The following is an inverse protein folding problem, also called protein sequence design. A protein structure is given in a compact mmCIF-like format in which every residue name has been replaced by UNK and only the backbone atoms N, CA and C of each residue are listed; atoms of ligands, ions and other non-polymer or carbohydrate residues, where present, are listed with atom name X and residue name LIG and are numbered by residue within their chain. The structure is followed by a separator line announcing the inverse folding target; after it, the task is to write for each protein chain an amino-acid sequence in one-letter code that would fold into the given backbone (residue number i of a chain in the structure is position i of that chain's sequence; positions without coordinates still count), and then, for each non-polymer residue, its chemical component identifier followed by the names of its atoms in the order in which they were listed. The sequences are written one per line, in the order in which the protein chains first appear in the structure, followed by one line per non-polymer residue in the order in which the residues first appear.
data_IF_318820284110
#
_entry.id   IF_318820284110
#
_cell.length_a   1.000
_cell.length_b   1.000
_cell.length_c   1.000
_cell.angle_alpha   90.00
_cell.angle_beta   90.00
_cell.angle_gamma   90.00
#
_symmetry.space_group_name_H-M   'P 1'
#
loop_
_entity.id
_entity.type
_entity.pdbx_description
1 polymer ?
#
# COMPACT_ATOMS: atom_id res chain seq x y z
N UNK A 1 71.73 39.12 -21.63
CA UNK A 1 70.66 38.89 -21.90
C UNK A 1 70.82 38.79 -22.69
N UNK A 2 69.66 37.25 -22.82
CA UNK A 2 68.66 37.23 -22.10
C UNK A 2 67.47 38.12 -22.74
N UNK A 3 66.78 37.64 -23.81
CA UNK A 3 65.49 36.37 -23.51
C UNK A 3 65.37 35.66 -24.20
N UNK A 4 65.30 34.60 -24.41
CA UNK A 4 64.59 33.13 -25.06
C UNK A 4 62.81 32.99 -24.80
N UNK A 5 62.55 33.51 -25.51
CA UNK A 5 61.03 33.30 -24.91
C UNK A 5 60.74 31.79 -25.64
N UNK A 6 60.51 30.57 -24.45
CA UNK A 6 60.49 29.48 -25.12
C UNK A 6 59.13 29.30 -24.59
N UNK A 7 58.46 28.29 -25.64
CA UNK A 7 56.83 28.18 -25.27
C UNK A 7 56.90 26.90 -23.86
N UNK A 8 56.26 27.53 -23.19
CA UNK A 8 56.81 26.41 -21.76
C UNK A 8 55.78 25.33 -21.99
N UNK A 9 56.10 23.91 -21.73
CA UNK A 9 55.19 22.70 -22.02
C UNK A 9 53.82 22.68 -21.32
N UNK A 10 52.84 21.52 -21.74
CA UNK A 10 51.84 20.67 -21.45
C UNK A 10 52.14 20.01 -19.69
N UNK A 11 51.13 20.28 -18.80
CA UNK A 11 51.28 19.64 -18.45
C UNK A 11 49.35 19.95 -17.86
N UNK A 12 48.54 19.15 -18.19
CA UNK A 12 46.91 19.07 -17.82
C UNK A 12 46.84 18.56 -16.84
N UNK A 13 46.11 18.84 -15.69
CA UNK A 13 46.15 17.91 -14.38
C UNK A 13 45.35 16.92 -14.75
N UNK A 14 45.86 15.86 -14.51
CA UNK A 14 44.92 14.35 -14.62
C UNK A 14 44.63 14.59 -13.05
N UNK A 15 43.61 14.19 -12.67
CA UNK A 15 43.04 13.50 -12.21
C UNK A 15 42.09 12.47 -12.17
N UNK A 16 42.40 10.82 -12.38
CA UNK A 16 41.93 9.88 -13.05
C UNK A 16 40.01 10.25 -13.71
N UNK A 17 39.66 10.28 -14.33
CA UNK A 17 38.41 11.08 -14.62
C UNK A 17 37.62 9.76 -14.69
N UNK A 18 38.38 8.57 -15.03
CA UNK A 18 37.63 6.50 -15.17
C UNK A 18 38.50 6.03 -14.12
N UNK A 19 38.07 5.29 -13.69
CA UNK A 19 38.43 4.20 -12.35
C UNK A 19 37.65 2.66 -12.77
N UNK A 20 38.98 1.83 -12.98
CA UNK A 20 38.58 0.92 -13.46
C UNK A 20 38.65 -0.24 -12.78
N UNK A 21 37.96 -0.99 -12.29
CA UNK A 21 37.64 -2.05 -11.37
C UNK A 21 36.64 -3.36 -11.82
N UNK A 22 37.08 -4.48 -11.66
CA UNK A 22 36.66 -5.89 -12.01
C UNK A 22 36.09 -6.28 -13.63
N UNK A 23 36.69 -5.65 -14.12
CA UNK A 23 35.83 -5.46 -15.67
C UNK A 23 34.96 -4.23 -16.13
N UNK A 24 34.57 -3.48 -15.48
CA UNK A 24 33.92 -2.16 -15.41
C UNK A 24 34.86 -0.34 -15.63
N UNK A 25 34.58 -0.10 -16.56
CA UNK A 25 35.41 1.64 -16.46
C UNK A 25 33.85 2.51 -15.56
N UNK A 26 34.04 3.26 -14.47
CA UNK A 26 33.03 4.27 -14.15
C UNK A 26 33.67 5.56 -14.65
N UNK A 27 32.93 6.21 -15.23
CA UNK A 27 33.28 7.93 -15.42
C UNK A 27 32.67 8.84 -14.54
N UNK A 28 33.41 9.26 -13.75
CA UNK A 28 33.11 10.00 -12.38
C UNK A 28 32.31 11.17 -12.77
N UNK A 29 33.04 11.87 -14.01
CA UNK A 29 32.50 13.16 -14.53
C UNK A 29 31.01 13.14 -15.32
N UNK A 30 30.22 11.78 -15.16
CA UNK A 30 28.98 11.96 -16.00
C UNK A 30 27.97 10.63 -15.18
N UNK A 31 28.55 10.38 -14.08
CA UNK A 31 27.82 8.98 -13.57
C UNK A 31 27.43 8.03 -14.10
N UNK A 32 28.81 7.41 -15.30
CA UNK A 32 28.14 6.46 -16.14
C UNK A 32 28.97 5.29 -15.51
N UNK A 33 28.43 4.14 -15.86
CA UNK A 33 29.22 2.71 -15.65
C UNK A 33 29.46 1.75 -16.98
N UNK A 34 30.58 1.79 -17.25
CA UNK A 34 30.51 0.74 -18.61
C UNK A 34 31.25 0.01 -18.17
N UNK A 35 31.19 -0.98 -19.35
CA UNK A 35 32.07 -2.00 -19.24
C UNK A 35 33.30 -1.75 -19.89
N UNK A 36 34.46 -2.61 -19.70
CA UNK A 36 36.09 -2.95 -20.37
C UNK A 36 35.55 -2.59 -22.29
N UNK A 37 34.60 -3.39 -22.54
CA UNK A 37 34.37 -2.85 -24.13
C UNK A 37 33.56 -1.60 -24.44
N UNK A 38 33.21 -1.25 -23.24
CA UNK A 38 32.72 0.48 -24.11
C UNK A 38 30.86 0.11 -23.96
N UNK A 39 30.42 -0.91 -23.29
CA UNK A 39 29.08 -1.24 -23.36
C UNK A 39 28.47 -0.31 -22.25
N UNK A 40 27.54 0.64 -22.53
CA UNK A 40 27.23 0.99 -21.02
C UNK A 40 26.38 0.27 -20.23
N UNK A 41 26.00 0.21 -18.96
CA UNK A 41 25.34 -0.67 -17.82
C UNK A 41 24.41 0.18 -17.09
N UNK A 42 22.98 0.20 -17.13
CA UNK A 42 22.30 1.07 -16.80
C UNK A 42 22.29 0.66 -15.18
N UNK A 43 22.12 2.05 -14.15
CA UNK A 43 22.50 1.88 -12.59
C UNK A 43 21.44 3.83 -12.55
N UNK A 44 20.44 3.44 -11.68
CA UNK A 44 19.81 4.32 -11.64
C UNK A 44 20.76 6.17 -11.14
N UNK A 45 20.52 6.62 -11.25
CA UNK A 45 20.74 8.28 -10.81
C UNK A 45 21.35 8.00 -9.29
N UNK A 46 20.92 8.02 -8.53
CA UNK A 46 21.32 7.92 -7.13
C UNK A 46 22.65 6.81 -6.85
N UNK A 47 22.06 5.75 -7.40
CA UNK A 47 23.26 4.36 -7.13
C UNK A 47 24.31 4.84 -7.94
N UNK A 48 24.01 5.57 -9.00
CA UNK A 48 25.06 5.97 -9.49
C UNK A 48 25.91 7.47 -8.80
N UNK A 49 25.43 8.25 -8.63
CA UNK A 49 26.05 8.91 -6.84
C UNK A 49 26.60 8.42 -5.79
N UNK A 50 26.42 7.58 -5.67
CA UNK A 50 26.71 6.37 -4.46
C UNK A 50 27.82 6.12 -4.83
N UNK A 51 28.05 5.42 -6.16
CA UNK A 51 29.52 4.98 -6.63
C UNK A 51 30.27 5.80 -6.89
N UNK A 52 30.00 7.39 -7.59
CA UNK A 52 30.62 8.49 -7.30
C UNK A 52 31.49 8.56 -6.11
N UNK A 53 30.86 8.72 -5.35
CA UNK A 53 31.36 9.48 -4.04
C UNK A 53 32.42 7.70 -3.21
N UNK A 54 31.87 6.34 -3.39
CA UNK A 54 33.04 5.70 -3.52
C UNK A 54 34.22 5.47 -4.13
N UNK A 55 33.91 5.97 -5.71
CA UNK A 55 35.04 5.69 -6.56
C UNK A 55 35.69 7.07 -6.41
N UNK A 56 35.45 8.11 -6.31
CA UNK A 56 36.35 9.35 -5.02
C UNK A 56 37.53 8.91 -4.21
N UNK A 57 36.85 7.41 -3.36
CA UNK A 57 38.04 7.15 -2.40
C UNK A 57 38.24 5.79 -2.41
N UNK A 58 38.97 5.36 -3.66
CA UNK A 58 38.82 3.98 -3.94
C UNK A 58 39.81 3.25 -2.98
N UNK A 59 39.50 1.93 -2.05
CA UNK A 59 40.04 1.39 -1.41
C UNK A 59 39.54 2.05 0.10
N UNK A 60 39.23 3.28 0.45
CA UNK A 60 38.57 3.99 1.83
C UNK A 60 37.33 3.60 2.27
N UNK A 61 36.97 3.54 3.67
CA UNK A 61 35.97 3.13 4.32
C UNK A 61 35.27 4.54 4.57
N UNK A 62 33.99 4.37 3.60
CA UNK A 62 32.73 5.70 3.78
C UNK A 62 31.58 5.00 4.36
N UNK A 63 31.95 5.75 5.76
CA UNK A 63 30.95 5.84 7.09
C UNK A 63 29.35 5.55 6.06
N UNK A 64 28.49 4.95 6.76
CA UNK A 64 27.24 5.42 6.03
C UNK A 64 26.28 6.85 6.68
N UNK A 65 26.89 7.50 7.49
CA UNK A 65 26.20 8.70 7.77
C UNK A 65 26.59 9.69 6.70
N UNK A 66 28.39 9.59 6.18
CA UNK A 66 29.02 10.43 5.03
C UNK A 66 28.30 9.97 3.96
N UNK A 67 27.78 9.05 3.66
CA UNK A 67 27.73 8.63 1.97
C UNK A 67 25.74 9.48 2.41
N UNK A 68 25.33 9.18 3.59
CA UNK A 68 23.69 9.48 3.68
C UNK A 68 23.72 11.12 3.41
N UNK A 69 24.75 12.10 4.20
CA UNK A 69 24.78 13.60 3.96
C UNK A 69 25.43 13.90 2.63
N UNK A 70 26.47 13.19 1.95
CA UNK A 70 27.08 13.92 0.35
C UNK A 70 25.72 13.55 -0.38
N UNK A 71 24.45 12.51 -0.12
CA UNK A 71 23.97 12.43 -1.33
C UNK A 71 22.21 13.18 -1.16
N UNK A 72 22.02 13.08 0.38
CA UNK A 72 20.87 13.52 0.89
C UNK A 72 21.14 14.91 1.77
N UNK A 73 21.67 15.78 1.08
CA UNK A 73 22.05 16.51 2.28
C UNK A 73 20.92 16.89 3.21
N UNK A 74 20.13 17.70 2.68
CA UNK A 74 18.58 18.13 2.73
C UNK A 74 17.16 17.42 3.08
N UNK A 75 17.52 16.12 3.01
CA UNK A 75 15.99 14.91 2.67
C UNK A 75 16.26 13.95 3.72
N UNK A 76 15.39 13.73 4.05
CA UNK A 76 14.93 12.69 5.60
C UNK A 76 15.17 11.18 4.88
N UNK A 77 15.87 10.82 4.05
CA UNK A 77 15.96 8.92 4.02
C UNK A 77 16.24 8.15 5.06
N UNK A 78 15.92 7.23 4.75
CA UNK A 78 15.93 6.01 5.73
C UNK A 78 16.85 5.31 5.52
N UNK A 79 17.75 4.75 6.21
CA UNK A 79 18.61 3.76 6.22
C UNK A 79 18.39 2.37 4.42
N UNK A 80 17.16 2.67 4.48
CA UNK A 80 16.80 1.50 2.86
C UNK A 80 17.28 1.75 2.46
N UNK A 81 17.55 3.15 1.96
CA UNK A 81 17.63 4.12 0.54
C UNK A 81 18.92 4.00 0.07
N UNK A 82 19.86 3.72 1.23
CA UNK A 82 21.36 3.48 1.00
C UNK A 82 21.61 2.11 0.70
N UNK A 83 21.15 1.25 1.36
CA UNK A 83 21.16 -0.27 1.17
C UNK A 83 20.46 -0.69 -0.01
N UNK A 84 19.39 -0.21 -0.90
CA UNK A 84 19.06 -0.61 -1.95
C UNK A 84 20.12 -0.17 -3.18
N UNK A 85 20.75 1.50 -2.86
CA UNK A 85 21.62 1.62 -3.85
C UNK A 85 22.82 0.67 -3.58
N UNK A 86 23.16 0.51 -2.84
CA UNK A 86 24.46 -0.35 -2.73
C UNK A 86 23.96 -2.17 -3.27
N UNK A 87 22.98 -2.39 -3.35
CA UNK A 87 22.88 -3.69 -3.89
C UNK A 87 22.08 -3.89 -5.53
N UNK A 88 21.94 -2.31 -5.79
CA UNK A 88 21.83 -1.94 -7.43
C UNK A 88 22.70 -1.68 -7.89
N UNK A 89 24.32 -1.40 -7.01
CA UNK A 89 25.05 -1.39 -7.72
C UNK A 89 26.31 -2.98 -8.06
N UNK A 90 25.89 -3.84 -6.77
CA UNK A 90 26.55 -5.09 -7.19
C UNK A 90 25.79 -5.69 -7.99
N UNK A 91 24.39 -5.33 -8.05
CA UNK A 91 23.64 -6.37 -9.34
C UNK A 91 24.18 -5.82 -10.45
N UNK A 92 24.24 -4.12 -10.66
CA UNK A 92 24.85 -3.76 -12.22
C UNK A 92 26.36 -4.38 -12.19
N UNK A 93 27.25 -4.64 -11.19
CA UNK A 93 28.52 -4.66 -11.67
C UNK A 93 28.96 -6.81 -11.34
N UNK A 94 27.40 -7.48 -11.05
CA UNK A 94 27.08 -8.85 -11.09
C UNK A 94 28.49 -9.25 -9.81
N UNK A 95 28.80 -8.53 -8.79
CA UNK A 95 29.54 -8.85 -7.25
C UNK A 95 28.67 -9.32 -6.76
N UNK A 96 27.89 -10.35 -7.21
CA UNK A 96 27.05 -11.87 -6.14
C UNK A 96 28.14 -11.72 -5.27
N UNK A 97 29.49 -12.10 -4.59
CA UNK A 97 30.45 -11.99 -3.71
C UNK A 97 30.86 -10.82 -2.79
N UNK A 98 30.33 -9.64 -3.29
CA UNK A 98 30.55 -8.82 -2.74
C UNK A 98 32.12 -8.45 -2.65
N UNK A 99 32.79 -8.59 -3.48
CA UNK A 99 34.06 -8.44 -3.39
C UNK A 99 34.96 -7.25 -4.34
N UNK A 100 33.77 -6.15 -4.75
CA UNK A 100 33.99 -5.41 -5.57
C UNK A 100 33.23 -4.13 -4.54
N UNK A 101 32.39 -4.15 -4.15
CA UNK A 101 31.52 -3.33 -3.07
C UNK A 101 31.24 -3.86 -1.50
N UNK A 102 32.37 -3.78 -0.46
CA UNK A 102 32.25 -4.58 0.66
C UNK A 102 31.70 -3.96 1.52
N UNK A 103 30.73 -4.24 2.31
CA UNK A 103 30.12 -3.97 3.50
C UNK A 103 30.72 -4.82 4.56
N UNK A 104 31.39 -3.45 5.46
CA UNK A 104 32.33 -3.49 7.13
C UNK A 104 31.24 -3.09 7.71
N UNK A 105 31.15 -4.03 8.92
CA UNK A 105 30.01 -4.11 9.81
C UNK A 105 30.19 -2.99 10.78
N UNK A 106 29.22 -1.99 11.08
CA UNK A 106 29.38 -0.65 12.00
C UNK A 106 30.44 0.13 11.39
N UNK A 107 30.66 0.31 10.05
CA UNK A 107 31.95 1.00 10.02
C UNK A 107 31.62 1.62 8.25
N UNK A 108 30.84 1.03 7.34
CA UNK A 108 30.75 1.64 6.44
C UNK A 108 30.48 0.84 5.02
N UNK A 109 30.67 0.94 3.80
CA UNK A 109 31.05 1.29 3.05
C UNK A 109 32.67 0.94 1.92
N UNK A 110 32.96 -0.07 1.40
CA UNK A 110 34.25 0.03 0.30
C UNK A 110 34.33 -0.33 -0.66
N UNK A 111 34.42 0.62 -1.75
CA UNK A 111 34.86 -0.10 -3.54
C UNK A 111 36.33 0.20 -3.43
N UNK A 112 36.40 -1.60 -3.39
CA UNK A 112 37.89 -2.42 -3.55
C UNK A 112 37.84 -2.18 -5.27
N UNK A 113 38.75 -1.16 -5.84
CA UNK A 113 39.32 -0.54 -7.01
C UNK A 113 40.76 -0.63 -6.92
N UNK A 114 41.18 -1.91 -7.16
CA UNK A 114 42.60 -2.06 -7.35
C UNK A 114 43.07 -1.89 -8.52
N UNK A 115 43.79 -0.49 -8.40
CA UNK A 115 44.90 -0.17 -9.71
C UNK A 115 45.21 -0.82 -10.80
N UNK A 116 45.08 -2.25 -10.40
CA UNK A 116 46.27 -3.13 -11.38
C UNK A 116 45.19 -4.17 -11.51
N UNK A 117 44.93 -3.67 -13.02
CA UNK A 117 44.21 -4.67 -13.73
C UNK A 117 45.09 -4.35 -15.61
N UNK A 118 45.89 -2.55 -15.37
CA UNK A 118 46.21 -2.60 -16.43
C UNK A 118 47.67 -2.99 -16.75
N UNK A 119 48.46 -4.02 -16.30
CA UNK A 119 49.72 -4.76 -16.34
C UNK A 119 49.32 -6.27 -16.40
N UNK A 120 48.94 -6.56 -17.73
CA UNK A 120 49.42 -7.71 -18.68
C UNK A 120 49.33 -7.90 -19.61
N UNK A 121 49.30 -7.01 -20.90
CA UNK A 121 49.61 -6.31 -21.99
C UNK A 121 51.23 -5.60 -22.41
N UNK A 122 51.91 -6.35 -22.06
CA UNK A 122 52.80 -5.88 -22.82
C UNK A 122 54.48 -7.39 -22.74
N UNK A 123 54.29 -8.23 -23.52
CA UNK A 123 55.23 -8.87 -23.71
C UNK A 123 54.64 -10.27 -24.70
N UNK A 124 54.27 -10.09 -25.84
CA UNK A 124 54.19 -11.19 -26.90
C UNK A 124 53.85 -10.50 -28.15
N UNK A 125 54.82 -10.03 -28.35
CA UNK A 125 55.04 -9.66 -30.19
C UNK A 125 53.86 -9.02 -30.65
N UNK A 126 54.85 -7.74 -31.08
CA UNK A 126 54.69 -6.79 -32.36
C UNK A 126 55.19 -8.07 -33.74
N UNK A 127 54.27 -8.51 -34.52
CA UNK A 127 54.13 -9.36 -35.80
C UNK A 127 52.80 -10.15 -36.00
N UNK A 128 51.83 -9.62 -36.35
CA UNK A 128 52.02 -9.50 -38.38
C UNK A 128 50.11 -8.41 -38.54
N UNK A 129 51.16 -7.01 -39.31
CA UNK A 129 49.69 -6.41 -39.94
C UNK A 129 48.69 -7.48 -40.82
N UNK A 130 47.30 -7.20 -40.61
CA UNK A 130 46.73 -7.61 -42.15
C UNK A 130 46.81 -8.87 -42.88
N UNK A 131 45.13 -9.45 -42.24
CA UNK A 131 44.16 -9.60 -43.57
C UNK A 131 43.16 -10.33 -43.12
N UNK A 132 41.74 -9.67 -43.45
CA UNK A 132 40.63 -9.89 -43.23
C UNK A 132 40.06 -11.41 -44.12
N UNK A 133 39.73 -12.42 -43.51
CA UNK A 133 39.02 -13.77 -43.65
C UNK A 133 38.07 -14.35 -42.71
N UNK A 134 36.71 -13.49 -42.83
CA UNK A 134 35.41 -13.74 -42.04
C UNK A 134 35.27 -15.43 -42.50
N UNK A 135 36.01 -16.43 -41.45
CA UNK A 135 35.40 -17.68 -41.75
C UNK A 135 33.53 -18.24 -41.75
N UNK A 136 33.27 -19.09 -42.74
CA UNK A 136 31.78 -19.24 -42.94
C UNK A 136 31.25 -19.98 -41.68
N UNK A 137 32.89 -20.33 -40.59
CA UNK A 137 32.33 -21.24 -39.69
C UNK A 137 31.78 -20.16 -38.39
N UNK A 138 32.12 -18.78 -38.61
CA UNK A 138 31.83 -17.83 -37.66
C UNK A 138 30.02 -17.06 -37.66
N UNK A 139 29.96 -17.30 -39.15
CA UNK A 139 28.58 -17.09 -39.57
C UNK A 139 27.74 -18.13 -39.06
N UNK A 140 28.08 -19.15 -38.77
CA UNK A 140 26.75 -20.16 -38.86
C UNK A 140 26.77 -20.10 -36.82
N UNK A 141 28.05 -19.45 -36.21
CA UNK A 141 28.01 -19.96 -34.94
C UNK A 141 27.40 -18.48 -34.53
N UNK A 142 27.50 -17.27 -35.06
CA UNK A 142 26.61 -16.17 -34.91
C UNK A 142 25.19 -16.13 -35.22
N UNK A 143 24.65 -17.32 -36.50
CA UNK A 143 23.27 -17.91 -36.51
C UNK A 143 22.83 -18.36 -35.31
N UNK A 144 23.25 -19.34 -35.11
CA UNK A 144 23.16 -20.19 -33.68
C UNK A 144 22.84 -19.23 -32.77
N UNK A 145 23.85 -18.33 -32.33
CA UNK A 145 23.76 -17.39 -31.13
C UNK A 145 22.36 -16.22 -31.71
N UNK A 146 22.02 -16.11 -32.71
CA UNK A 146 21.11 -14.94 -32.98
C UNK A 146 19.88 -15.76 -32.71
N UNK A 147 19.93 -17.09 -33.32
CA UNK A 147 18.90 -17.91 -33.21
C UNK A 147 18.26 -18.28 -31.14
N UNK A 148 19.38 -18.56 -30.79
CA UNK A 148 19.37 -18.67 -28.91
C UNK A 148 19.03 -17.41 -28.55
N UNK A 149 19.57 -16.64 -28.64
CA UNK A 149 19.26 -15.28 -28.55
C UNK A 149 17.61 -14.82 -29.01
N UNK A 150 17.51 -15.34 -29.99
CA UNK A 150 16.07 -15.02 -30.06
C UNK A 150 15.04 -15.99 -29.52
N UNK A 151 14.94 -16.84 -29.20
CA UNK A 151 14.35 -17.96 -28.55
C UNK A 151 14.31 -17.75 -27.09
N UNK A 152 15.63 -17.36 -26.42
CA UNK A 152 15.81 -16.80 -25.08
C UNK A 152 15.05 -15.15 -24.78
N UNK A 153 15.05 -14.47 -26.02
CA UNK A 153 14.15 -13.49 -25.71
C UNK A 153 12.39 -13.57 -26.49
N UNK A 154 12.33 -14.66 -26.66
CA UNK A 154 10.63 -15.13 -27.21
C UNK A 154 9.90 -15.38 -25.63
N UNK A 155 10.90 -16.45 -25.15
CA UNK A 155 10.65 -17.16 -23.94
C UNK A 155 10.80 -16.27 -22.35
N UNK A 156 12.15 -15.85 -22.47
CA UNK A 156 12.59 -14.92 -21.51
C UNK A 156 11.34 -13.31 -21.47
N UNK A 157 10.95 -13.11 -22.89
CA UNK A 157 9.65 -12.31 -22.92
C UNK A 157 8.26 -12.89 -22.43
N UNK A 158 8.60 -13.63 -22.05
CA UNK A 158 7.01 -14.67 -21.25
C UNK A 158 7.18 -14.80 -19.87
N UNK A 159 8.71 -14.79 -19.26
CA UNK A 159 9.33 -14.70 -18.09
C UNK A 159 9.40 -13.43 -17.51
N UNK A 160 8.95 -11.87 -18.17
CA UNK A 160 9.10 -10.54 -17.69
C UNK A 160 7.66 -9.89 -17.75
N UNK A 161 7.15 -11.03 -18.79
CA UNK A 161 5.88 -10.56 -18.87
C UNK A 161 4.57 -11.26 -17.59
N UNK A 162 4.97 -12.54 -16.82
CA UNK A 162 4.87 -12.40 -15.77
C UNK A 162 4.62 -11.79 -14.78
N UNK A 163 3.91 -10.40 -14.92
CA UNK A 163 3.10 -10.05 -13.62
C UNK A 163 2.60 -11.15 -12.51
N UNK A 164 2.99 -10.77 -11.48
CA UNK A 164 2.66 -11.61 -10.68
C UNK A 164 1.11 -11.94 -10.68
N UNK A 165 1.29 -13.16 -11.07
CA UNK A 165 0.17 -14.03 -11.51
C UNK A 165 -1.16 -14.12 -9.82
N UNK A 166 -1.74 -12.70 -9.65
CA UNK A 166 -2.54 -12.18 -9.08
C UNK A 166 -3.98 -13.61 -9.18
N UNK A 167 -3.62 -14.80 -9.17
CA UNK A 167 -4.81 -15.60 -9.20
C UNK A 167 -5.66 -15.59 -8.29
N UNK A 168 -6.41 -14.61 -7.96
CA UNK A 168 -7.73 -14.53 -7.50
C UNK A 168 -8.95 -13.92 -8.33
N UNK A 169 -9.77 -14.61 -8.75
CA UNK A 169 -10.79 -14.32 -9.73
C UNK A 169 -11.66 -12.94 -8.32
N UNK A 170 -11.05 -12.79 -7.39
CA UNK A 170 -11.49 -12.16 -6.33
C UNK A 170 -10.99 -10.77 -6.37
N UNK A 171 -11.78 -9.68 -6.76
CA UNK A 171 -11.07 -8.37 -6.79
C UNK A 171 -10.70 -8.01 -4.92
N UNK A 172 -9.52 -7.53 -5.08
CA UNK A 172 -9.15 -6.91 -3.89
C UNK A 172 -8.93 -5.51 -3.59
N UNK A 173 -9.90 -5.28 -2.33
CA UNK A 173 -9.76 -3.77 -2.34
C UNK A 173 -9.47 -2.63 -1.04
N UNK A 174 -8.72 -1.95 -1.08
CA UNK A 174 -8.16 -1.08 0.13
C UNK A 174 -9.56 0.45 0.35
N UNK A 175 -9.15 0.06 1.45
CA UNK A 175 -10.50 1.79 2.07
C UNK A 175 -9.09 2.70 2.95
N UNK A 176 -8.75 3.56 2.02
CA UNK A 176 -8.19 4.38 3.12
C UNK A 176 -8.40 5.47 3.84
N UNK A 177 -8.13 5.91 4.74
CA UNK A 177 -8.41 6.74 5.68
C UNK A 177 -9.17 7.94 5.25
N UNK A 178 -10.09 8.60 5.50
CA UNK A 178 -10.81 9.83 4.74
C UNK A 178 -9.94 11.03 5.27
N UNK A 179 -10.19 11.58 4.67
CA UNK A 179 -9.88 13.10 5.12
C UNK A 179 -10.85 13.84 5.81
N UNK A 180 -10.43 15.01 7.05
CA UNK A 180 -11.36 15.33 7.55
C UNK A 180 -10.76 16.70 7.85
N UNK A 181 -11.73 17.33 6.63
CA UNK A 181 -11.77 19.21 6.63
C UNK A 181 -12.71 20.05 7.95
N UNK A 182 -13.35 19.21 8.48
CA UNK A 182 -14.48 19.70 9.80
C UNK A 182 -13.27 20.54 10.68
N UNK A 183 -13.79 21.46 11.20
CA UNK A 183 -13.54 22.41 12.32
C UNK A 183 -13.41 22.53 13.37
N UNK A 184 -12.67 22.23 14.80
CA UNK A 184 -13.08 22.19 16.25
C UNK A 184 -13.13 21.09 16.50
N UNK A 185 -13.86 20.78 17.82
CA UNK A 185 -13.67 19.71 18.55
C UNK A 185 -14.64 18.47 17.37
N UNK A 186 -15.10 18.60 16.36
CA UNK A 186 -15.36 17.63 15.58
C UNK A 186 -14.21 16.93 14.78
N UNK A 187 -13.11 17.53 14.54
CA UNK A 187 -12.12 16.70 13.97
C UNK A 187 -12.06 15.49 14.66
N UNK A 188 -11.86 14.44 13.06
CA UNK A 188 -11.15 13.42 13.39
C UNK A 188 -11.71 11.98 13.77
N UNK A 189 -12.76 11.97 14.40
CA UNK A 189 -13.68 10.91 14.65
C UNK A 189 -14.66 10.48 14.04
N UNK A 190 -15.64 11.24 12.74
CA UNK A 190 -16.17 10.59 11.85
C UNK A 190 -15.66 9.98 10.37
N UNK A 191 -14.48 10.60 10.14
CA UNK A 191 -14.02 10.04 9.42
C UNK A 191 -13.37 8.40 9.06
N UNK A 192 -12.94 8.31 10.28
CA UNK A 192 -12.33 6.83 10.54
C UNK A 192 -13.76 6.10 10.92
N UNK A 193 -14.67 6.69 11.35
CA UNK A 193 -16.03 5.73 11.62
C UNK A 193 -16.43 5.20 10.19
N UNK A 194 -16.64 6.15 9.44
CA UNK A 194 -16.91 5.97 7.74
C UNK A 194 -15.85 5.07 7.01
N UNK A 195 -14.80 5.19 7.29
CA UNK A 195 -14.18 4.13 6.51
C UNK A 195 -14.33 2.64 6.83
N UNK A 196 -13.97 2.62 8.66
CA UNK A 196 -14.40 1.43 9.47
C UNK A 196 -15.70 0.48 9.06
N UNK A 197 -16.89 1.82 9.17
CA UNK A 197 -18.11 0.72 8.43
C UNK A 197 -18.14 -0.06 7.32
N UNK A 198 -17.19 1.08 6.20
CA UNK A 198 -17.46 0.19 4.96
C UNK A 198 -16.20 -0.48 4.86
N UNK A 199 -14.73 -1.27 5.45
CA UNK A 199 -14.48 -2.10 5.57
C UNK A 199 -15.24 -3.44 6.15
N UNK A 200 -16.08 -3.01 7.26
CA UNK A 200 -16.56 -3.78 8.11
C UNK A 200 -17.68 -4.76 6.73
N UNK A 201 -18.40 -3.58 6.50
CA UNK A 201 -19.92 -4.12 5.33
C UNK A 201 -19.02 -4.73 4.13
N UNK A 202 -17.98 -4.44 3.51
CA UNK A 202 -17.56 -5.26 2.67
C UNK A 202 -17.01 -6.67 2.85
N UNK A 203 -16.33 -6.71 4.20
CA UNK A 203 -15.67 -8.01 4.13
C UNK A 203 -16.19 -9.10 4.30
N UNK A 204 -17.77 -8.87 4.83
CA UNK A 204 -18.86 -9.85 4.74
C UNK A 204 -19.20 -10.56 3.14
N UNK A 205 -18.72 -9.55 2.60
CA UNK A 205 -19.11 -10.46 0.96
C UNK A 205 -17.72 -11.60 0.52
N UNK A 206 -18.66 -12.54 -0.03
CA UNK A 206 -17.60 -13.30 -0.19
C UNK A 206 -17.17 -13.19 -2.36
N UNK A 207 -17.37 -12.02 -2.74
CA UNK A 207 -17.13 -11.37 -4.15
C UNK A 207 -16.00 -10.56 -4.38
N UNK A 208 -15.19 -9.89 -3.32
CA UNK A 208 -14.06 -8.96 -3.31
C UNK A 208 -13.63 -9.31 -1.51
N UNK A 209 -11.97 -8.88 -1.85
CA UNK A 209 -11.10 -9.45 -0.27
C UNK A 209 -10.98 -8.13 0.08
N UNK A 210 -11.12 -7.59 1.02
CA UNK A 210 -10.91 -6.41 1.85
C UNK A 210 -10.15 -6.50 2.57
N UNK A 211 -8.67 -5.19 2.50
CA UNK A 211 -7.49 -5.29 3.43
C UNK A 211 -8.02 -4.44 4.66
N UNK A 212 -7.74 -5.29 5.87
CA UNK A 212 -7.72 -4.95 7.11
C UNK A 212 -7.71 -3.53 7.42
N UNK A 213 -8.17 -2.65 8.44
CA UNK A 213 -8.03 -1.04 8.54
C UNK A 213 -6.58 -0.73 9.03
N UNK A 214 -6.01 -1.49 9.61
CA UNK A 214 -4.57 -0.95 10.35
C UNK A 214 -3.59 -1.04 9.34
N UNK A 215 -3.74 -1.91 7.97
CA UNK A 215 -3.00 -1.77 6.87
C UNK A 215 -2.95 -0.64 5.55
N UNK A 216 -4.30 -0.46 5.65
CA UNK A 216 -4.36 0.92 5.08
C UNK A 216 -4.41 2.18 6.04
N UNK A 217 -4.79 2.32 6.94
CA UNK A 217 -4.88 3.52 7.86
C UNK A 217 -3.18 3.55 8.13
N UNK A 218 -1.99 2.77 8.07
CA UNK A 218 -0.59 4.01 7.58
C UNK A 218 -0.40 5.35 6.48
N UNK A 219 -1.39 5.01 6.04
CA UNK A 219 -0.99 5.61 4.28
C UNK A 219 -1.43 7.10 4.87
N UNK A 220 -1.85 7.31 6.33
CA UNK A 220 -3.20 8.85 6.84
C UNK A 220 -1.64 9.96 6.84
N UNK A 221 -1.70 10.93 6.27
CA UNK A 221 -1.30 12.23 6.13
C UNK A 221 0.05 12.05 5.35
N UNK A 222 0.05 10.79 4.82
CA UNK A 222 1.23 10.72 3.55
C UNK A 222 1.12 10.82 2.09
N UNK A 223 1.68 11.77 1.44
CA UNK A 223 1.66 12.00 -0.33
C UNK A 223 2.41 10.80 -0.55
N UNK A 224 1.56 9.93 -0.70
CA UNK A 224 1.51 8.83 -1.55
C UNK A 224 1.28 8.44 -2.55
N UNK A 225 1.29 7.91 -3.93
CA UNK A 225 1.19 7.90 -5.25
C UNK A 225 0.09 6.29 -4.99
N UNK A 226 -1.12 6.65 -5.46
CA UNK A 226 -1.84 5.57 -5.44
C UNK A 226 -1.78 4.09 -5.87
N UNK A 227 -0.63 4.56 -6.93
CA UNK A 227 0.03 2.93 -7.26
C UNK A 227 1.03 1.94 -6.71
N UNK A 228 1.67 2.89 -6.15
CA UNK A 228 2.91 2.60 -4.85
C UNK A 228 1.67 1.93 -3.51
N UNK A 229 0.64 2.64 -3.10
CA UNK A 229 -0.03 2.23 -2.44
C UNK A 229 -0.85 0.75 -2.67
N UNK A 230 -1.20 0.52 -3.86
CA UNK A 230 -1.72 -0.25 -4.65
C UNK A 230 -0.95 -1.33 -4.74
N UNK A 231 0.34 -1.34 -5.06
CA UNK A 231 1.71 -2.36 -4.83
C UNK A 231 2.05 -2.96 -3.47
N UNK A 232 1.83 -1.82 -2.45
CA UNK A 232 2.13 -2.17 -1.27
C UNK A 232 1.44 -3.07 -0.61
N UNK A 233 -0.17 -3.20 -0.64
CA UNK A 233 -0.80 -3.85 -0.20
C UNK A 233 -1.82 -4.78 -0.66
N UNK A 234 -1.16 -5.04 -2.66
CA UNK A 234 -1.26 -6.20 -3.12
C UNK A 234 -2.77 -5.75 -3.38
N UNK A 235 -3.40 -4.77 -4.00
CA UNK A 235 -4.43 -4.70 -4.12
C UNK A 235 -5.24 -4.29 -5.73
N UNK A 236 -6.25 -4.31 -5.84
CA UNK A 236 -6.55 -3.77 -7.19
C UNK A 236 -7.44 -2.49 -7.71
N UNK A 237 -8.36 -2.46 -6.59
CA UNK A 237 -8.81 -1.17 -6.29
C UNK A 237 -8.83 0.00 -4.68
N UNK A 238 -8.39 1.18 -4.78
CA UNK A 238 -8.21 1.98 -3.67
C UNK A 238 -9.37 2.66 -3.39
N UNK A 239 -9.97 2.70 -2.22
CA UNK A 239 -10.84 4.20 -2.38
C UNK A 239 -10.59 4.89 -1.28
N UNK A 240 -10.88 6.01 -1.43
CA UNK A 240 -10.45 7.29 -0.77
C UNK A 240 -10.92 8.50 -1.02
N UNK A 241 -11.31 9.01 0.32
CA UNK A 241 -12.54 9.86 0.51
C UNK A 241 -11.92 11.04 1.13
N UNK A 242 -13.08 12.37 1.40
CA UNK A 242 -12.99 13.31 2.50
C UNK A 242 -14.51 13.70 3.00
N UNK A 243 -14.26 14.62 4.21
CA UNK A 243 -15.41 14.60 5.13
C UNK A 243 -15.28 15.63 5.40
N UNK A 244 -16.57 16.99 5.12
CA UNK A 244 -16.24 18.18 6.01
C UNK A 244 -18.14 18.04 6.77
N UNK A 245 -18.06 18.42 7.60
CA UNK A 245 -18.84 19.05 8.82
C UNK A 245 -18.68 20.14 9.18
N UNK A 246 -19.79 21.13 8.67
CA UNK A 246 -20.07 22.49 8.82
C UNK A 246 -21.30 22.81 9.67
N UNK A 247 -21.69 22.76 10.77
CA UNK A 247 -22.78 22.51 11.92
C UNK A 247 -23.69 21.50 11.95
N UNK A 248 -24.49 21.15 11.08
CA UNK A 248 -25.26 20.30 11.00
C UNK A 248 -25.19 20.00 9.30
N UNK A 249 -24.50 20.51 8.89
CA UNK A 249 -24.40 20.01 7.39
C UNK A 249 -23.15 19.42 7.36
N UNK A 250 -23.16 18.05 6.60
CA UNK A 250 -22.04 17.42 6.00
C UNK A 250 -21.97 17.21 4.40
N UNK A 251 -20.96 17.41 3.92
CA UNK A 251 -20.23 16.78 2.84
C UNK A 251 -19.11 15.80 2.63
N UNK A 252 -19.44 14.50 1.82
CA UNK A 252 -18.85 13.96 2.13
C UNK A 252 -18.16 13.19 0.53
N UNK A 253 -17.09 13.40 0.07
CA UNK A 253 -16.55 12.84 -1.52
C UNK A 253 -16.18 11.71 -1.43
N UNK A 254 -15.94 10.83 -2.25
CA UNK A 254 -15.81 9.37 -2.03
C UNK A 254 -15.05 8.80 -3.57
N UNK A 255 -13.85 8.37 -3.31
CA UNK A 255 -13.32 8.34 -4.83
C UNK A 255 -12.90 6.70 -4.99
N UNK A 256 -12.86 6.14 -5.90
CA UNK A 256 -12.80 4.81 -6.62
C UNK A 256 -11.37 4.50 -7.47
N UNK A 257 -10.07 4.29 -7.24
CA UNK A 257 -8.83 4.28 -8.16
C UNK A 257 -8.81 2.94 -8.55
N UNK A 258 -8.40 2.46 -9.75
CA UNK A 258 -7.72 1.46 -10.06
C UNK A 258 -6.46 1.56 -9.47
N UNK A 259 -5.88 0.52 -9.01
CA UNK A 259 -4.21 0.65 -8.52
C UNK A 259 -3.45 0.17 -9.10
N UNK A 260 -3.57 -0.07 -10.61
CA UNK A 260 -2.80 -0.55 -10.99
C UNK A 260 -2.33 0.65 -12.05
N UNK A 261 -3.15 1.58 -13.11
CA UNK A 261 -2.61 2.76 -13.63
C UNK A 261 -3.06 3.90 -12.71
N UNK A 262 -3.42 3.89 -11.78
CA UNK A 262 -4.17 5.34 -10.84
C UNK A 262 -5.49 5.79 -11.13
N UNK A 263 -6.15 5.22 -12.47
CA UNK A 263 -6.77 5.88 -12.65
C UNK A 263 -8.35 5.99 -11.91
N UNK A 264 -9.14 6.85 -12.41
CA UNK A 264 -10.45 7.28 -11.61
C UNK A 264 -11.32 6.52 -11.89
N UNK A 265 -11.89 5.20 -11.41
CA UNK A 265 -13.27 4.32 -11.49
C UNK A 265 -14.19 5.09 -11.51
N UNK A 266 -14.44 5.62 -10.38
CA UNK A 266 -15.42 6.48 -9.71
C UNK A 266 -15.19 7.39 -8.80
N UNK A 267 -16.14 8.61 -9.03
CA UNK A 267 -16.00 9.68 -8.00
C UNK A 267 -17.45 10.46 -7.88
N UNK A 268 -17.51 10.09 -6.70
CA UNK A 268 -18.93 11.07 -6.40
C UNK A 268 -19.02 12.18 -4.68
N UNK A 269 -19.64 12.83 -4.98
CA UNK A 269 -19.77 14.02 -3.63
C UNK A 269 -21.32 14.19 -3.02
N UNK A 270 -21.33 13.59 -2.07
CA UNK A 270 -22.88 13.85 -1.43
C UNK A 270 -22.62 14.67 -0.16
N UNK A 271 -23.94 15.56 -0.29
CA UNK A 271 -24.10 16.45 0.69
C UNK A 271 -25.37 16.38 1.38
N UNK A 272 -25.57 16.40 2.91
CA UNK A 272 -26.86 16.09 3.58
C UNK A 272 -26.41 16.68 4.89
N UNK A 273 -26.99 15.87 5.62
CA UNK A 273 -27.04 16.03 7.47
C UNK A 273 -26.30 15.25 8.00
N UNK A 274 -25.91 15.48 8.97
CA UNK A 274 -24.30 14.60 9.82
C UNK A 274 -25.59 13.36 9.89
N UNK A 275 -26.32 13.68 9.98
CA UNK A 275 -27.31 12.32 10.39
C UNK A 275 -27.20 11.13 9.00
N UNK A 276 -27.43 11.64 7.98
CA UNK A 276 -27.34 11.27 6.53
C UNK A 276 -26.15 10.99 6.41
N UNK A 277 -24.92 10.71 7.63
CA UNK A 277 -23.42 10.16 7.09
C UNK A 277 -23.56 8.86 6.52
N UNK A 278 -24.42 7.72 7.62
CA UNK A 278 -24.85 6.45 7.56
C UNK A 278 -25.64 6.36 6.33
N UNK A 279 -26.42 6.88 5.22
CA UNK A 279 -26.95 7.12 3.68
C UNK A 279 -26.05 7.09 3.39
N UNK A 280 -25.05 7.99 2.91
CA UNK A 280 -24.12 8.60 1.95
C UNK A 280 -23.30 6.99 2.06
N UNK A 281 -22.40 6.16 3.14
CA UNK A 281 -21.70 5.39 3.26
C UNK A 281 -22.27 3.76 3.26
N UNK A 282 -24.27 3.97 2.94
CA UNK A 282 -24.70 2.92 2.16
C UNK A 282 -24.68 3.20 0.76
N UNK A 283 -24.50 4.07 0.44
CA UNK A 283 -24.58 4.55 -1.18
C UNK A 283 -23.23 4.32 -1.80
N UNK A 284 -22.42 4.92 -0.84
CA UNK A 284 -20.87 4.02 -1.72
C UNK A 284 -20.48 2.29 -1.50
N UNK A 285 -20.50 1.95 -0.75
CA UNK A 285 -21.15 0.27 -0.27
C UNK A 285 -21.29 -0.25 -1.70
N UNK A 286 -22.65 0.18 -1.74
CA UNK A 286 -23.53 -0.37 -2.59
C UNK A 286 -22.42 -0.02 -4.35
N UNK A 287 -22.32 1.22 -4.51
CA UNK A 287 -21.72 1.52 -5.65
C UNK A 287 -20.39 0.40 -5.74
N UNK A 288 -19.86 0.43 -4.53
CA UNK A 288 -18.42 -0.46 -4.44
C UNK A 288 -18.80 -1.83 -5.10
N UNK A 289 -19.86 -2.44 -4.17
CA UNK A 289 -20.06 -4.07 -4.73
C UNK A 289 -20.57 -3.90 -6.17
N UNK A 290 -21.20 -2.83 -6.45
CA UNK A 290 -21.57 -2.28 -8.30
C UNK A 290 -20.52 -2.80 -8.88
N UNK A 291 -19.71 -1.98 -9.20
CA UNK A 291 -18.59 -1.56 -9.28
C UNK A 291 -17.09 -2.67 -9.60
N UNK A 292 -16.97 -3.03 -8.36
CA UNK A 292 -15.65 -4.32 -8.28
C UNK A 292 -16.64 -5.38 -8.25
N UNK A 293 -17.66 -5.89 -8.02
CA UNK A 293 -18.49 -7.17 -8.44
C UNK A 293 -18.26 -7.31 -9.43
N UNK A 294 -18.19 -6.49 -10.56
CA UNK A 294 -18.33 -6.78 -12.06
C UNK A 294 -17.60 -6.26 -12.76
N UNK A 295 -17.03 -7.72 -13.13
CA UNK A 295 -16.19 -7.61 -14.29
C UNK A 295 -16.95 -8.59 -15.28
N UNK A 296 -18.36 -8.26 -15.25
CA UNK A 296 -19.08 -8.72 -15.91
C UNK A 296 -20.41 -7.97 -16.46
N UNK A 297 -20.63 -8.09 -17.89
CA UNK A 297 -21.82 -6.55 -18.60
C UNK A 297 -22.98 -7.32 -18.13
N UNK A 298 -23.98 -6.32 -16.94
CA UNK A 298 -25.21 -6.47 -17.09
C UNK A 298 -25.85 -5.58 -17.05
N UNK A 299 -26.31 -4.12 -17.23
CA UNK A 299 -26.84 -3.31 -16.73
C UNK A 299 -28.29 -3.78 -15.72
N UNK A 300 -28.57 -3.45 -14.87
CA UNK A 300 -29.50 -3.70 -14.01
C UNK A 300 -30.38 -2.74 -12.95
N UNK A 301 -30.84 -1.98 -12.35
CA UNK A 301 -31.94 -0.81 -12.80
C UNK A 301 -32.06 -0.09 -11.98
N UNK A 302 -32.33 0.96 -12.75
CA UNK A 302 -32.37 2.11 -11.88
C UNK A 302 -33.70 2.16 -10.65
N UNK A 303 -33.49 2.26 -9.50
CA UNK A 303 -34.70 2.85 -8.77
C UNK A 303 -34.57 3.28 -7.45
N UNK A 304 -35.38 4.39 -7.54
CA UNK A 304 -35.49 5.36 -6.68
C UNK A 304 -35.53 5.04 -4.84
N UNK A 305 -35.15 6.74 -4.07
CA UNK A 305 -35.19 6.97 -2.86
C UNK A 305 -34.45 5.62 -2.20
N UNK A 306 -33.43 6.23 -1.26
CA UNK A 306 -32.39 5.78 -0.32
C UNK A 306 -32.82 5.07 0.97
N UNK A 307 -33.26 3.71 0.89
CA UNK A 307 -33.38 2.99 2.31
C UNK A 307 -32.30 2.76 3.18
N UNK A 308 -32.35 2.95 4.13
CA UNK A 308 -31.28 2.58 5.10
C UNK A 308 -30.87 1.11 5.81
N UNK A 309 -30.08 0.69 5.44
CA UNK A 309 -30.15 -0.95 6.18
C UNK A 309 -30.26 -1.18 7.42
N UNK A 310 -30.65 -2.55 8.08
CA UNK A 310 -30.82 -2.55 8.96
C UNK A 310 -29.78 -2.82 10.36
N UNK A 311 -28.69 -2.93 9.68
CA UNK A 311 -27.47 -2.89 10.22
C UNK A 311 -26.65 -1.46 10.59
N UNK A 312 -26.88 -0.38 9.77
CA UNK A 312 -26.85 0.56 10.22
C UNK A 312 -27.89 1.49 11.22
N UNK A 313 -28.98 0.81 11.08
CA UNK A 313 -30.13 1.58 12.31
C UNK A 313 -29.44 0.97 13.44
N UNK A 314 -28.66 -0.38 13.35
CA UNK A 314 -28.32 -0.82 14.62
C UNK A 314 -26.55 0.08 15.14
N UNK A 315 -25.67 0.16 14.61
CA UNK A 315 -24.39 0.99 14.61
C UNK A 315 -24.66 2.05 14.82
N UNK A 316 -25.63 3.24 14.13
CA UNK A 316 -26.42 4.21 14.97
C UNK A 316 -26.96 4.26 16.25
N UNK A 317 -27.60 3.41 16.38
CA UNK A 317 -28.03 2.84 17.53
C UNK A 317 -26.97 2.94 19.07
N UNK A 318 -25.58 1.86 18.41
CA UNK A 318 -24.65 1.62 19.27
C UNK A 318 -23.72 2.84 19.50
N UNK A 319 -23.50 3.69 18.26
CA UNK A 319 -22.79 5.08 18.39
C UNK A 319 -23.85 5.96 19.92
N UNK A 320 -25.16 6.10 19.46
CA UNK A 320 -25.92 7.00 20.31
C UNK A 320 -25.32 6.55 21.66
N UNK A 321 -25.90 5.36 22.33
CA UNK A 321 -25.80 4.32 23.26
C UNK A 321 -24.18 4.68 24.03
N UNK A 322 -22.77 5.04 23.54
CA UNK A 322 -21.78 4.95 23.87
C UNK A 322 -21.23 6.14 23.94
N UNK A 323 -21.89 7.27 23.08
CA UNK A 323 -22.02 8.87 23.55
C UNK A 323 -22.37 8.87 24.72
N UNK A 324 -23.34 8.67 24.97
CA UNK A 324 -23.94 9.00 26.82
C UNK A 324 -24.61 7.59 27.09
N UNK A 325 -24.42 6.53 28.28
CA UNK A 325 -24.77 5.71 28.80
C UNK A 325 -26.07 5.86 29.80
N UNK A 326 -27.33 6.24 29.55
CA UNK A 326 -28.50 6.60 29.86
C UNK A 326 -29.79 6.16 29.70
N UNK A 327 -30.70 6.17 30.45
CA UNK A 327 -32.01 6.05 29.61
C UNK A 327 -32.76 6.39 28.96
N UNK A 328 -32.26 7.52 28.61
CA UNK A 328 -33.07 8.25 26.84
C UNK A 328 -32.41 7.61 26.34
N UNK A 329 -30.74 7.75 26.32
CA UNK A 329 -30.34 7.13 24.73
C UNK A 329 -30.71 5.66 24.84
N UNK A 330 -30.74 4.86 26.14
CA UNK A 330 -31.54 3.26 25.52
C UNK A 330 -32.77 3.28 25.18
N UNK A 331 -33.61 4.03 25.14
CA UNK A 331 -34.49 4.07 24.73
C UNK A 331 -34.43 4.47 22.84
N UNK A 332 -33.59 5.56 23.02
CA UNK A 332 -33.62 5.98 21.45
C UNK A 332 -32.52 5.05 20.72
N UNK A 333 -31.94 3.89 21.38
CA UNK A 333 -31.32 2.92 21.07
C UNK A 333 -31.96 1.75 20.13
N UNK A 334 -33.39 1.32 21.33
CA UNK A 334 -34.32 0.66 20.70
C UNK A 334 -35.54 1.20 19.95
N UNK A 335 -35.55 2.98 19.77
CA UNK A 335 -36.48 3.22 18.72
C UNK A 335 -35.64 2.79 17.13
N UNK A 336 -34.72 3.24 17.39
CA UNK A 336 -32.97 2.96 15.88
C UNK A 336 -33.25 1.26 15.50
N UNK A 337 -32.94 0.31 17.12
CA UNK A 337 -33.02 -1.02 16.29
C UNK A 337 -34.72 -1.64 16.30
N UNK A 338 -35.71 -0.63 15.97
CA UNK A 338 -37.26 -0.86 15.65
C UNK A 338 -37.14 -0.32 14.68
N UNK A 339 -36.03 0.49 13.58
CA UNK A 339 -36.65 1.00 12.69
C UNK A 339 -35.54 -0.05 11.44
N UNK A 340 -34.40 -0.68 12.37
CA UNK A 340 -33.74 -1.95 11.72
C UNK A 340 -34.72 -2.94 11.14
N UNK A 341 -35.67 -3.12 12.13
CA UNK A 341 -36.47 -4.41 12.51
C UNK A 341 -37.40 -4.11 10.60
N UNK A 342 -38.12 -2.82 10.69
CA UNK A 342 -39.12 -2.16 9.88
C UNK A 342 -38.39 -2.21 8.34
N UNK A 343 -37.31 -2.22 8.39
CA UNK A 343 -36.50 -2.56 7.37
C UNK A 343 -35.95 -3.44 6.40
N UNK A 344 -35.49 -4.39 7.40
CA UNK A 344 -35.27 -5.35 7.03
C UNK A 344 -35.70 -6.70 8.50
N UNK A 345 -36.84 -6.90 8.36
CA UNK A 345 -37.20 -8.03 9.41
C UNK A 345 -36.44 -9.36 9.55
N UNK A 346 -35.90 -9.81 8.47
CA UNK A 346 -35.09 -10.80 8.43
C UNK A 346 -33.68 -11.08 9.01
N UNK A 347 -33.06 -9.46 9.12
CA UNK A 347 -31.72 -9.46 9.40
C UNK A 347 -31.68 -9.21 11.15
N UNK A 348 -30.74 -9.98 11.54
CA UNK A 348 -30.45 -10.09 12.88
C UNK A 348 -30.23 -8.47 13.79
N UNK A 349 -29.85 -7.91 13.07
CA UNK A 349 -28.97 -6.41 13.80
C UNK A 349 -30.79 -5.78 15.11
N UNK A 350 -31.29 -6.02 14.01
CA UNK A 350 -32.43 -4.24 15.50
C UNK A 350 -32.76 -5.59 16.53
N UNK A 351 -32.89 -7.45 16.06
CA UNK A 351 -33.24 -8.11 17.27
C UNK A 351 -31.95 -7.84 18.11
N UNK A 352 -30.66 -8.15 17.68
CA UNK A 352 -29.68 -7.72 18.83
C UNK A 352 -29.51 -6.94 19.12
N UNK A 353 -29.96 -5.40 18.90
CA UNK A 353 -30.01 -4.37 19.49
C UNK A 353 -31.57 -4.18 20.57
N UNK A 354 -32.34 -4.59 20.40
CA UNK A 354 -33.64 -5.16 21.34
C UNK A 354 -33.22 -5.90 22.53
N UNK A 355 -32.49 -6.77 22.24
CA UNK A 355 -31.92 -7.84 23.33
C UNK A 355 -30.87 -6.82 23.94
N UNK A 356 -29.94 -6.27 23.86
CA UNK A 356 -29.18 -5.27 24.57
C UNK A 356 -30.15 -4.32 25.31
N UNK A 357 -31.01 -3.28 24.74
CA UNK A 357 -32.27 -2.13 25.15
C UNK A 357 -32.33 -2.95 26.53
N UNK A 358 -33.37 -3.93 26.00
CA UNK A 358 -34.08 -4.52 27.24
C UNK A 358 -33.32 -4.95 28.56
N UNK A 359 -32.19 -5.77 28.06
CA UNK A 359 -30.91 -6.21 29.19
C UNK A 359 -31.10 -4.92 29.87
N UNK A 360 -30.10 -3.93 29.51
CA UNK A 360 -30.28 -3.06 30.24
C UNK A 360 -30.76 -1.97 31.17
N UNK A 361 -32.01 -2.09 30.34
CA UNK A 361 -33.28 -1.48 31.62
C UNK A 361 -33.65 -2.15 32.22
N UNK A 362 -33.17 -3.68 32.48
CA UNK A 362 -33.31 -4.94 33.43
C UNK A 362 -32.27 -4.85 34.42
N UNK A 363 -31.18 -4.38 33.73
CA UNK A 363 -29.79 -3.77 34.80
C UNK A 363 -29.49 -3.59 35.40
N UNK A 364 -30.46 -1.42 35.07
CA UNK A 364 -29.72 -0.44 35.55
C UNK A 364 -31.15 -0.31 36.09
N UNK A 365 -32.08 -0.58 35.92
CA UNK A 365 -33.50 -0.05 36.48
C UNK A 365 -34.10 1.22 35.75
N UNK A 366 -34.12 1.01 34.70
CA UNK A 366 -34.12 2.53 33.59
C UNK A 366 -35.45 2.69 33.47
N UNK A 367 -36.61 1.21 33.47
CA UNK A 367 -37.73 1.07 33.21
C UNK A 367 -38.54 0.95 34.55
N UNK A 368 -40.08 1.09 34.47
CA UNK A 368 -41.14 -0.04 35.56
C UNK A 368 -41.44 -1.22 34.96
N UNK A 369 -40.97 -1.66 34.14
CA UNK A 369 -40.67 -3.25 33.93
C UNK A 369 -40.41 -3.89 34.90
N UNK A 370 -41.33 -5.07 35.24
CA UNK A 370 -39.96 -5.84 35.91
C UNK A 370 -39.11 -6.32 35.46
N UNK A 371 -37.85 -6.73 36.09
CA UNK A 371 -36.35 -7.21 35.96
C UNK A 371 -36.55 -8.52 34.78
N UNK A 372 -37.50 -9.44 35.99
CA UNK A 372 -37.66 -10.93 35.23
C UNK A 372 -38.44 -10.61 33.90
N UNK A 373 -39.01 -9.45 33.47
CA UNK A 373 -39.77 -9.43 32.27
C UNK A 373 -39.36 -8.89 31.56
N UNK A 374 -38.26 -8.04 31.98
CA UNK A 374 -37.23 -7.43 30.57
C UNK A 374 -35.99 -8.43 30.38
N UNK A 375 -35.70 -9.06 31.43
CA UNK A 375 -34.40 -10.45 30.71
C UNK A 375 -35.46 -11.19 29.90
N UNK A 376 -36.43 -11.84 30.29
CA UNK A 376 -37.15 -12.36 28.97
C UNK A 376 -37.49 -12.03 27.64
N UNK A 377 -37.83 -10.89 27.82
CA UNK A 377 -38.03 -10.26 26.88
C UNK A 377 -36.39 -10.16 25.99
N UNK A 378 -35.43 -9.25 26.56
CA UNK A 378 -33.70 -9.76 25.97
C UNK A 378 -34.00 -10.58 25.44
N UNK A 379 -34.35 -12.05 26.12
CA UNK A 379 -33.62 -13.42 25.64
C UNK A 379 -34.45 -13.72 24.20
N UNK A 380 -35.90 -13.68 24.51
CA UNK A 380 -36.51 -13.93 23.30
C UNK A 380 -35.90 -12.99 22.16
N UNK A 381 -35.50 -11.91 21.96
CA UNK A 381 -34.72 -11.37 20.93
C UNK A 381 -33.88 -11.58 20.57
N UNK A 382 -32.66 -12.15 21.71
CA UNK A 382 -31.78 -12.90 21.42
C UNK A 382 -31.50 -13.97 20.56
N UNK A 383 -32.68 -15.02 20.92
CA UNK A 383 -32.66 -16.63 20.59
C UNK A 383 -33.36 -16.07 18.99
N UNK A 384 -33.85 -14.72 18.77
CA UNK A 384 -34.76 -14.36 16.93
C UNK A 384 -33.61 -14.40 16.26
N UNK A 385 -32.46 -12.95 16.62
CA UNK A 385 -30.99 -13.20 16.58
C UNK A 385 -30.14 -14.08 16.07
N UNK A 386 -30.16 -14.80 16.70
CA UNK A 386 -29.47 -16.46 17.00
C UNK A 386 -30.20 -17.16 15.60
N UNK A 387 -31.71 -17.26 15.28
CA UNK A 387 -31.93 -18.21 14.38
C UNK A 387 -31.73 -17.38 12.97
N UNK A 388 -32.14 -16.20 12.78
CA UNK A 388 -31.86 -15.61 11.62
C UNK A 388 -30.04 -15.15 11.03
N UNK A 389 -29.36 -15.39 11.90
CA UNK A 389 -27.58 -15.35 11.69
C UNK A 389 -27.21 -16.41 13.30
N UNK A 390 -26.90 -17.97 12.97
CA UNK A 390 -26.59 -19.02 13.89
C UNK A 390 -25.23 -18.59 14.11
N UNK A 391 -24.08 -17.93 13.25
CA UNK A 391 -23.04 -17.83 13.35
C UNK A 391 -22.29 -16.55 13.94
N UNK A 392 -23.43 -15.62 14.40
CA UNK A 392 -23.37 -14.25 15.08
C UNK A 392 -22.92 -13.90 16.34
N UNK A 393 -21.77 -13.62 16.19
CA UNK A 393 -20.79 -13.84 17.61
C UNK A 393 -21.60 -12.55 18.83
N UNK A 394 -21.95 -11.40 18.23
CA UNK A 394 -22.76 -10.34 18.82
C UNK A 394 -23.81 -10.96 19.50
N UNK A 395 -25.08 -12.16 18.37
CA UNK A 395 -25.86 -12.54 18.76
C UNK A 395 -25.58 -13.52 20.20
N UNK A 396 -24.50 -14.42 20.00
CA UNK A 396 -24.40 -15.71 20.74
C UNK A 396 -23.93 -14.57 22.51
N UNK A 397 -22.94 -13.16 21.79
CA UNK A 397 -22.81 -12.68 23.54
C UNK A 397 -23.61 -12.04 24.12
N UNK A 398 -24.75 -11.26 23.67
CA UNK A 398 -25.63 -11.22 24.15
C UNK A 398 -26.57 -12.13 24.94
N UNK A 399 -26.79 -13.23 24.06
CA UNK A 399 -27.71 -14.52 24.96
C UNK A 399 -26.90 -15.09 25.98
N UNK A 400 -25.39 -14.91 26.42
CA UNK A 400 -24.64 -15.00 27.18
C UNK A 400 -24.82 -14.19 27.99
N UNK A 401 -24.89 -13.09 28.38
CA UNK A 401 -24.97 -11.64 28.99
C UNK A 401 -26.45 -12.23 29.75
N UNK A 402 -27.16 -12.39 29.07
CA UNK A 402 -28.73 -12.47 29.87
C UNK A 402 -28.84 -13.65 30.53
N UNK A 403 -27.98 -14.73 30.12
CA UNK A 403 -28.20 -16.04 31.52
C UNK A 403 -27.21 -15.91 32.45
N UNK A 404 -26.43 -14.90 32.20
CA UNK A 404 -25.25 -14.71 33.31
C UNK A 404 -26.02 -14.19 34.46
N UNK A 405 -26.90 -12.82 33.91
CA UNK A 405 -27.65 -11.89 34.81
C UNK A 405 -29.24 -12.62 35.38
N UNK A 406 -29.78 -13.62 34.71
CA UNK A 406 -30.77 -14.59 35.27
C UNK A 406 -30.45 -15.20 36.36
N UNK A 407 -28.74 -15.37 36.58
CA UNK A 407 -28.24 -16.78 37.38
C UNK A 407 -28.31 -18.29 36.46
N UNK A 408 -28.71 -18.27 35.46
CA UNK A 408 -28.31 -19.58 34.32
C UNK A 408 -27.37 -19.60 34.24
N UNK A 409 -26.13 -20.27 34.82
CA UNK A 409 -24.63 -20.49 34.73
C UNK A 409 -24.85 -22.19 34.17
N UNK A 410 -25.00 -22.32 33.21
CA UNK A 410 -24.10 -24.03 33.12
C UNK A 410 -23.12 -23.52 32.15
#
# INVERSE_FOLDING_TARGET
MGEMSRKAPEIDPKPAETITFGGFVFLTRNSELRTVEGKAVDLRSQSAEVLSVLAARPGEIVSKDALMQAIWPDTFVTDDSLIQCIADIRRALADDAHAIVETLPRRGYRLNAHPSDATDLDAAAVKERAKTRLSRRGVILAAIVLVAAAIGAYYGAEAWRAAPVRSSDMPRIAILPFDDFSAGADKGYLSDAVAEGIITELARSKTYAVIARNSSFRYRGKPTDTRQIGDELGVDYLLEGSQQKIGERLKVAAQLLDAHDGSLVWANTYNGEIGDLFVVQEKIIRTLADRVGRRIERPLPQSGAAKVSALHYHLMGIAKIREDFSAARNELYRQLNLKAIEEDPNSQFGYIGLAWSYRNDAMFGWNEQDRDEALKRAAEYADKAILLAPDDAEAHNIRASIHTEAGEVE
#
